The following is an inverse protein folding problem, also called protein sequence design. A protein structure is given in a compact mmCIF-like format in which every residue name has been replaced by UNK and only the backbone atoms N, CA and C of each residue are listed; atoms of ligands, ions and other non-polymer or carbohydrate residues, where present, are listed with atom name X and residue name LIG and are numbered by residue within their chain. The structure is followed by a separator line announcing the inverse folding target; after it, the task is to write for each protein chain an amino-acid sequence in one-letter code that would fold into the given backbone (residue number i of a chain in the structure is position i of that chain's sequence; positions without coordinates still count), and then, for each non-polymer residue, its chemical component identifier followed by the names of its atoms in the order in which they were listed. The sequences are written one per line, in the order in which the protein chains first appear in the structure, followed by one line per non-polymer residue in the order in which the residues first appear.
data_IF_229148232820
#
_entry.id   IF_229148232820
#
_cell.length_a   1.000
_cell.length_b   1.000
_cell.length_c   1.000
_cell.angle_alpha   90.00
_cell.angle_beta   90.00
_cell.angle_gamma   90.00
#
_symmetry.space_group_name_H-M   'P 1'
#
loop_
_entity.id
_entity.type
_entity.pdbx_description
1 polymer ?
#
# COMPACT_ATOMS: atom_id res chain seq x y z
N UNK A 1 6.58 -26.41 -4.20
CA UNK A 1 5.94 -25.71 -3.36
C UNK A 1 6.94 -24.72 -2.89
N UNK A 2 6.79 -23.45 -3.05
CA UNK A 2 7.41 -21.73 -2.92
C UNK A 2 6.47 -21.18 -2.37
N UNK A 3 7.06 -19.72 -1.91
CA UNK A 3 6.79 -18.96 -1.51
C UNK A 3 6.35 -17.74 -2.74
N UNK A 4 5.03 -17.30 -2.58
CA UNK A 4 4.36 -15.84 -4.03
C UNK A 4 4.81 -14.75 -2.96
N UNK A 5 4.79 -14.03 -3.73
CA UNK A 5 4.59 -12.46 -3.55
C UNK A 5 4.03 -11.68 -4.69
N UNK A 6 3.31 -11.02 -4.47
CA UNK A 6 2.95 -9.97 -5.72
C UNK A 6 2.43 -8.52 -4.88
N UNK A 7 2.10 -7.59 -5.63
CA UNK A 7 1.49 -5.98 -5.76
C UNK A 7 0.57 -6.05 -6.25
N UNK A 8 -0.57 -5.72 -5.64
CA UNK A 8 -1.52 -4.97 -6.34
C UNK A 8 -2.06 -3.22 -6.03
N UNK A 9 -2.14 -2.82 -7.02
CA UNK A 9 -2.24 -1.29 -7.16
C UNK A 9 -3.42 -0.79 -7.68
N UNK A 10 -4.28 0.22 -6.82
CA UNK A 10 -5.42 -0.19 -7.75
C UNK A 10 -5.83 1.36 -7.32
N UNK A 11 -6.57 2.23 -8.27
CA UNK A 11 -6.85 3.42 -8.27
C UNK A 11 -8.45 3.56 -8.14
N UNK A 12 -9.56 4.24 -7.01
CA UNK A 12 -10.67 4.00 -6.86
C UNK A 12 -11.20 5.99 -7.04
N UNK A 13 -11.87 5.77 -7.75
CA UNK A 13 -12.98 7.20 -8.01
C UNK A 13 -13.82 7.33 -8.99
N UNK A 14 -14.52 8.45 -7.81
CA UNK A 14 -15.57 8.85 -8.79
C UNK A 14 -16.16 10.12 -9.42
N UNK A 15 -15.29 10.82 -9.13
CA UNK A 15 -15.78 12.27 -9.80
C UNK A 15 -14.96 12.12 -11.54
N UNK A 16 -15.23 12.93 -12.58
CA UNK A 16 -14.66 12.97 -13.74
C UNK A 16 -13.03 13.70 -13.68
N UNK A 17 -13.12 14.62 -12.74
CA UNK A 17 -11.31 15.39 -12.55
C UNK A 17 -10.70 14.60 -11.56
N UNK A 18 -10.97 12.96 -11.70
CA UNK A 18 -10.10 12.45 -10.05
C UNK A 18 -9.87 12.91 -8.83
N UNK A 19 -10.68 14.05 -8.06
CA UNK A 19 -10.28 14.79 -7.36
C UNK A 19 -10.77 14.06 -5.98
N UNK A 20 -11.40 13.03 -6.09
CA UNK A 20 -11.90 11.90 -4.88
C UNK A 20 -11.08 10.82 -4.95
N UNK A 21 -10.07 10.85 -5.94
CA UNK A 21 -9.23 9.57 -5.93
C UNK A 21 -8.26 9.00 -5.06
N UNK A 22 -8.82 7.81 -4.52
CA UNK A 22 -8.02 6.85 -3.42
C UNK A 22 -7.43 5.47 -4.37
N UNK A 23 -5.88 6.04 -3.63
CA UNK A 23 -4.55 4.90 -4.17
C UNK A 23 -4.57 3.84 -3.16
N UNK A 24 -4.74 2.49 -3.70
CA UNK A 24 -4.29 1.14 -2.59
C UNK A 24 -3.61 0.45 -3.35
N UNK A 25 -2.56 0.17 -2.39
CA UNK A 25 -1.56 -0.61 -2.71
C UNK A 25 -1.74 -1.91 -1.76
N UNK A 26 -1.77 -3.43 -2.11
CA UNK A 26 -1.59 -4.17 -1.71
C UNK A 26 -0.39 -5.17 -1.99
N UNK A 27 0.14 -5.48 -0.93
CA UNK A 27 1.58 -6.28 -0.69
C UNK A 27 0.33 -7.70 -0.41
N UNK A 28 1.08 -9.42 -0.82
CA UNK A 28 -0.13 -10.22 -0.89
C UNK A 28 0.77 -11.56 -0.60
N UNK A 29 1.18 -11.90 0.21
CA UNK A 29 2.14 -12.90 0.58
C UNK A 29 1.08 -14.49 0.43
N UNK A 30 1.46 -15.60 0.02
CA UNK A 30 1.07 -16.56 -0.19
C UNK A 30 -0.61 -16.82 -0.42
N UNK A 31 -1.14 -15.57 -0.85
CA UNK A 31 -2.40 -15.39 -1.55
C UNK A 31 -3.34 -14.47 -0.06
N UNK A 32 -3.01 -13.95 0.91
CA UNK A 32 -3.00 -13.28 1.70
C UNK A 32 -2.52 -11.92 1.40
N UNK A 33 -3.28 -11.12 1.67
CA UNK A 33 -2.51 -9.15 2.18
C UNK A 33 -2.18 -9.25 3.35
N UNK A 34 -0.73 -8.98 3.28
CA UNK A 34 0.30 -8.71 4.81
C UNK A 34 -0.06 -7.50 4.83
N UNK A 35 0.62 -6.71 3.73
CA UNK A 35 0.32 -5.34 4.14
C UNK A 35 -0.13 -4.11 2.84
N UNK A 36 -0.88 -3.58 3.45
CA UNK A 36 -1.70 -2.67 2.54
C UNK A 36 -1.11 -0.74 2.93
N UNK A 37 -0.84 -0.27 1.85
CA UNK A 37 -0.95 1.36 1.71
C UNK A 37 -2.64 2.02 1.28
N UNK A 38 -3.06 2.64 2.17
CA UNK A 38 -3.97 3.55 1.44
C UNK A 38 -3.70 4.95 1.91
N UNK A 39 -3.68 5.58 0.40
CA UNK A 39 -3.94 7.03 0.10
C UNK A 39 -4.71 7.55 1.83
N UNK A 40 -6.09 7.32 2.13
CA UNK A 40 -6.49 8.02 2.90
C UNK A 40 -5.82 8.22 4.26
N UNK A 41 -5.32 7.27 4.51
CA UNK A 41 -4.67 6.30 5.67
C UNK A 41 -3.08 7.43 5.61
N UNK A 42 -3.10 7.54 4.50
CA UNK A 42 -1.14 8.10 4.65
C UNK A 42 0.13 6.96 4.31
N UNK A 43 -0.32 5.87 5.38
CA UNK A 43 0.74 4.67 5.91
C UNK A 43 0.78 3.51 5.39
N UNK A 44 1.67 2.71 5.60
CA UNK A 44 1.62 1.27 5.72
C UNK A 44 0.75 0.64 6.61
N UNK A 45 -0.31 -0.31 6.58
CA UNK A 45 -0.62 -1.03 7.62
C UNK A 45 -0.78 -2.75 7.52
N UNK A 46 0.33 -2.96 8.51
CA UNK A 46 0.59 -4.62 8.51
C UNK A 46 -0.84 -5.50 8.95
N UNK A 47 -1.28 -6.57 8.32
CA UNK A 47 -2.52 -7.81 8.92
C UNK A 47 -1.67 -9.12 9.33
N UNK A 48 -0.85 -9.08 9.33
CA UNK A 48 -0.02 -10.58 9.72
C UNK A 48 1.08 -9.81 10.83
N UNK A 49 1.64 -10.79 11.66
CA UNK A 49 2.88 -10.57 12.57
C UNK A 49 3.88 -10.09 11.63
N UNK A 50 4.35 -10.90 10.25
CA UNK A 50 5.47 -9.97 9.66
C UNK A 50 5.13 -8.93 8.58
N UNK A 51 3.90 -8.67 8.44
CA UNK A 51 3.52 -7.61 7.67
C UNK A 51 3.38 -6.10 8.51
N UNK A 52 3.04 -6.14 9.89
CA UNK A 52 3.12 -5.12 11.10
C UNK A 52 4.64 -4.69 11.39
N UNK A 53 5.69 -5.36 11.05
CA UNK A 53 7.35 -5.45 11.39
C UNK A 53 7.54 -4.63 10.11
N UNK A 54 7.45 -5.22 9.18
CA UNK A 54 7.64 -4.69 7.80
C UNK A 54 7.01 -2.98 7.61
N UNK A 55 5.44 -3.01 7.83
CA UNK A 55 5.12 -1.65 7.67
C UNK A 55 5.84 -0.81 8.81
N UNK A 56 5.84 -1.24 10.20
CA UNK A 56 7.00 -0.57 11.13
C UNK A 56 7.87 0.06 10.25
N UNK A 57 8.48 -0.43 9.44
CA UNK A 57 10.20 -0.17 8.97
C UNK A 57 9.63 0.66 7.68
N UNK A 58 8.89 0.08 7.01
CA UNK A 58 8.53 1.34 5.89
C UNK A 58 7.88 2.66 6.00
N UNK A 59 7.01 2.93 6.89
CA UNK A 59 6.72 3.93 7.55
C UNK A 59 7.47 4.48 8.67
N UNK A 60 8.86 4.18 8.97
CA UNK A 60 10.03 5.24 9.65
C UNK A 60 11.41 5.64 8.34
N UNK A 61 11.18 5.08 7.15
CA UNK A 61 11.43 5.58 6.21
C UNK A 61 10.90 6.40 5.21
N UNK A 62 11.36 7.91 5.39
CA UNK A 62 11.01 8.51 4.78
C UNK A 62 10.46 8.81 3.20
N UNK A 63 11.87 7.93 2.74
CA UNK A 63 11.76 7.79 0.87
C UNK A 63 10.98 7.01 0.65
N UNK A 64 10.44 5.44 1.11
CA UNK A 64 10.05 4.87 0.80
C UNK A 64 8.06 5.25 1.19
N UNK A 65 8.37 6.37 2.22
CA UNK A 65 6.96 6.55 2.33
C UNK A 65 6.29 7.86 1.27
N UNK A 66 7.28 8.43 1.10
CA UNK A 66 7.03 9.90 0.58
C UNK A 66 6.58 9.47 -1.07
N UNK A 67 7.39 8.28 -1.21
CA UNK A 67 7.48 7.39 -2.66
C UNK A 67 6.24 7.20 -3.01
N UNK A 68 5.37 6.34 -2.34
CA UNK A 68 4.16 5.62 -2.79
C UNK A 68 3.02 6.77 -2.25
N UNK A 69 3.56 7.61 -1.26
CA UNK A 69 2.25 8.93 -1.35
C UNK A 69 1.83 9.25 -2.62
N UNK A 70 3.35 9.52 -3.10
CA UNK A 70 3.69 10.21 -4.91
C UNK A 70 2.90 9.33 -6.17
N UNK A 71 2.78 8.24 -5.63
CA UNK A 71 2.03 7.47 -6.56
C UNK A 71 0.39 7.77 -6.95
N UNK A 72 -0.12 8.51 -5.93
CA UNK A 72 -1.96 9.03 -6.22
C UNK A 72 -1.83 10.20 -7.34
N UNK A 73 -0.36 10.68 -7.39
CA UNK A 73 -0.02 11.99 -8.74
C UNK A 73 0.30 11.40 -10.03
N UNK A 74 0.52 10.00 -9.90
CA UNK A 74 1.20 9.76 -11.10
C UNK A 74 0.21 8.90 -12.33
#
# INVERSE_FOLDING_TARGET
NGYYWSEWRKCIHSSRDFSDMVFILNSIFNKDVDIQFNSTVGYYVGYTAHGVYNAELWNKDPNILQQTRAELET
#
